data_IF_986734870424
#
_entry.id   IF_986734870424
#
_cell.length_a   1.000
_cell.length_b   1.000
_cell.length_c   1.000
_cell.angle_alpha   90.00
_cell.angle_beta   90.00
_cell.angle_gamma   90.00
#
_symmetry.space_group_name_H-M   'P 1'
#
loop_
_entity.id
_entity.type
_entity.pdbx_description
1 polymer ?
#
# COMPACT_ATOMS: atom_id res chain seq x y z
N UNK A 1 -15.26 -21.52 -31.03
CA UNK A 1 -15.63 -20.23 -30.19
C UNK A 1 -15.87 -20.81 -28.70
N UNK A 2 -15.13 -20.07 -27.79
CA UNK A 2 -14.76 -20.10 -26.40
C UNK A 2 -15.79 -18.98 -26.13
N UNK A 3 -16.85 -19.56 -25.06
CA UNK A 3 -17.87 -18.62 -24.69
C UNK A 3 -17.07 -17.58 -23.09
N UNK A 4 -16.28 -16.34 -24.24
CA UNK A 4 -15.95 -15.73 -22.94
C UNK A 4 -16.54 -15.33 -21.75
N UNK A 5 -16.60 -15.94 -20.56
CA UNK A 5 -17.04 -15.60 -19.58
C UNK A 5 -17.34 -14.07 -19.05
N UNK A 6 -18.54 -13.26 -19.50
CA UNK A 6 -18.54 -12.11 -18.84
C UNK A 6 -18.50 -11.67 -17.18
N UNK A 7 -16.69 -11.10 -16.91
CA UNK A 7 -16.78 -10.85 -15.26
C UNK A 7 -17.83 -9.66 -15.11
N UNK A 8 -18.80 -10.27 -14.33
CA UNK A 8 -19.98 -9.16 -14.02
C UNK A 8 -19.63 -8.86 -12.40
N UNK A 9 -19.13 -7.45 -12.79
CA UNK A 9 -18.79 -6.38 -11.54
C UNK A 9 -19.20 -7.23 -9.90
N UNK A 10 -19.12 -7.53 -9.53
CA UNK A 10 -19.26 -8.62 -7.92
C UNK A 10 -19.89 -7.42 -7.27
N UNK A 11 -21.54 -8.07 -7.00
CA UNK A 11 -22.54 -7.29 -6.22
C UNK A 11 -22.35 -6.12 -5.41
N UNK A 12 -23.01 -4.69 -5.20
CA UNK A 12 -22.37 -3.75 -4.04
C UNK A 12 -22.81 -4.39 -2.91
N UNK A 13 -21.93 -4.39 -2.16
CA UNK A 13 -21.77 -4.49 -0.47
C UNK A 13 -21.25 -5.83 -0.72
N UNK A 14 -21.23 -6.64 -1.52
CA UNK A 14 -20.27 -8.00 -1.61
C UNK A 14 -19.26 -8.05 -0.72
N UNK A 15 -18.95 -8.80 -0.06
CA UNK A 15 -17.39 -9.18 0.60
C UNK A 15 -16.27 -9.09 -0.03
N UNK A 16 -16.48 -9.50 -1.27
CA UNK A 16 -15.53 -8.96 -2.65
C UNK A 16 -15.31 -7.49 -2.87
N UNK A 17 -16.36 -7.21 -2.90
CA UNK A 17 -16.48 -5.07 -3.96
C UNK A 17 -15.94 -4.65 -2.43
N UNK A 18 -16.01 -4.98 -1.06
CA UNK A 18 -15.88 -4.20 -0.10
C UNK A 18 -14.36 -4.63 0.19
N UNK A 19 -13.50 -5.36 0.07
CA UNK A 19 -11.72 -5.72 -0.14
C UNK A 19 -11.71 -4.91 -1.50
N UNK A 20 -12.24 -4.71 -2.10
CA UNK A 20 -11.66 -4.64 -3.24
C UNK A 20 -11.84 -2.41 -3.38
N UNK A 21 -12.32 -2.36 -2.55
CA UNK A 21 -12.78 -0.82 -2.65
C UNK A 21 -12.32 -0.32 -1.06
N UNK A 22 -11.96 -0.98 0.34
CA UNK A 22 -11.79 -1.14 1.23
C UNK A 22 -11.00 0.69 1.59
N UNK A 23 -9.96 0.67 0.81
CA UNK A 23 -9.00 1.98 0.54
C UNK A 23 -10.03 3.14 0.46
N UNK A 24 -10.49 3.69 -0.80
CA UNK A 24 -11.75 4.25 -1.55
C UNK A 24 -12.68 4.70 0.09
N UNK A 25 -13.28 3.48 0.79
CA UNK A 25 -13.99 3.78 1.57
C UNK A 25 -13.62 4.22 2.69
N UNK A 26 -12.51 4.27 3.32
CA UNK A 26 -11.89 4.69 4.38
C UNK A 26 -11.59 5.84 4.03
N UNK A 27 -10.79 6.22 2.92
CA UNK A 27 -10.36 7.65 2.43
C UNK A 27 -11.60 8.71 2.05
N UNK A 28 -13.05 7.89 2.13
CA UNK A 28 -14.12 8.77 1.65
C UNK A 28 -14.17 9.56 3.53
N UNK A 29 -14.29 8.39 4.35
CA UNK A 29 -14.67 9.13 5.82
C UNK A 29 -13.42 10.01 6.21
N UNK A 30 -12.00 9.68 6.17
CA UNK A 30 -11.12 10.59 6.31
C UNK A 30 -10.77 11.77 5.77
N UNK A 31 -11.79 12.00 4.58
CA UNK A 31 -11.77 13.32 3.75
C UNK A 31 -12.69 14.14 4.26
N UNK A 32 -13.59 13.84 4.58
CA UNK A 32 -15.26 14.50 5.73
C UNK A 32 -14.57 15.01 7.13
N UNK A 33 -13.71 14.12 7.41
CA UNK A 33 -13.09 14.64 8.38
C UNK A 33 -12.60 15.98 7.97
N UNK A 34 -11.29 16.00 6.90
CA UNK A 34 -10.29 16.92 6.69
C UNK A 34 -11.16 18.35 6.08
N UNK A 35 -12.44 17.98 5.52
CA UNK A 35 -12.97 18.69 5.35
C UNK A 35 -13.89 19.48 5.90
N UNK A 36 -14.33 18.98 6.93
CA UNK A 36 -14.73 19.33 8.25
C UNK A 36 -13.63 20.37 8.89
N UNK A 37 -12.47 20.56 8.94
CA UNK A 37 -11.61 21.66 9.11
C UNK A 37 -11.65 23.15 8.16
N UNK A 38 -12.09 22.96 7.40
CA UNK A 38 -12.77 24.39 6.31
C UNK A 38 -13.35 25.21 7.01
N UNK A 39 -14.75 24.55 7.77
CA UNK A 39 -15.24 25.84 8.60
C UNK A 39 -15.30 25.78 9.58
N UNK A 40 -15.60 27.09 10.46
CA UNK A 40 -15.15 27.17 11.81
C UNK A 40 -15.67 26.35 12.90
N UNK A 41 -17.37 25.81 13.02
CA UNK A 41 -18.02 25.55 13.53
C UNK A 41 -17.22 24.23 14.30
N UNK A 42 -17.34 23.72 12.48
CA UNK A 42 -16.74 21.79 12.56
C UNK A 42 -15.45 21.74 12.85
N UNK A 43 -14.55 23.01 12.32
CA UNK A 43 -13.01 22.80 12.74
C UNK A 43 -12.93 22.25 14.29
N UNK A 44 -13.74 23.06 14.74
CA UNK A 44 -13.57 23.00 16.35
C UNK A 44 -13.65 21.46 17.13
N UNK A 45 -14.82 20.56 15.80
CA UNK A 45 -14.92 19.00 16.13
C UNK A 45 -13.60 18.29 15.37
N UNK A 46 -13.32 18.69 14.68
CA UNK A 46 -12.44 17.95 13.24
C UNK A 46 -10.82 18.11 13.89
N UNK A 47 -10.52 19.31 14.75
CA UNK A 47 -9.38 19.31 15.34
C UNK A 47 -8.81 18.14 16.66
N UNK A 48 -9.89 17.20 16.83
CA UNK A 48 -9.95 16.70 17.54
C UNK A 48 -9.35 15.27 17.33
N UNK A 49 -9.25 14.74 16.47
CA UNK A 49 -9.22 13.86 15.49
C UNK A 49 -7.59 14.04 14.79
N UNK A 50 -7.05 15.45 14.99
CA UNK A 50 -5.57 15.30 14.21
C UNK A 50 -5.03 15.40 15.02
N UNK A 51 -5.18 16.02 16.45
CA UNK A 51 -4.04 16.82 17.23
C UNK A 51 -4.11 15.88 18.42
N UNK A 52 -2.70 16.01 18.80
CA UNK A 52 -3.00 15.41 19.91
C UNK A 52 -3.20 16.55 21.36
N UNK A 53 -4.16 16.25 22.35
CA UNK A 53 -5.77 17.15 22.89
C UNK A 53 -4.61 17.54 24.48
N UNK A 54 -4.01 16.71 25.29
CA UNK A 54 -3.41 17.31 26.58
C UNK A 54 -2.31 17.34 26.38
N UNK A 55 -1.84 18.89 26.49
CA UNK A 55 -0.31 19.08 26.04
C UNK A 55 -0.14 20.33 27.51
N UNK A 56 0.65 20.24 28.23
CA UNK A 56 0.99 20.32 29.38
C UNK A 56 2.05 20.79 29.51
N UNK A 57 2.47 22.29 29.37
CA UNK A 57 3.68 23.21 29.56
C UNK A 57 3.69 23.70 31.20
N UNK A 58 5.17 22.80 31.67
CA UNK A 58 5.83 23.72 32.84
C UNK A 58 7.11 24.77 32.26
N UNK A 59 6.56 25.65 32.92
CA UNK A 59 7.38 26.99 33.00
C UNK A 59 8.41 27.03 34.25
N UNK A 60 8.35 26.62 35.44
CA UNK A 60 8.30 26.70 36.73
C UNK A 60 9.81 26.57 36.82
N UNK A 61 10.75 26.60 36.20
CA UNK A 61 12.33 26.97 37.02
C UNK A 61 13.17 26.95 35.36
N UNK A 62 13.13 27.06 34.26
CA UNK A 62 13.30 27.29 32.98
C UNK A 62 12.96 28.34 32.30
N UNK A 63 14.15 28.90 31.39
CA UNK A 63 13.57 30.03 30.13
C UNK A 63 12.97 29.49 29.50
N UNK A 64 13.06 28.87 29.38
CA UNK A 64 12.33 27.93 27.89
C UNK A 64 11.59 27.02 28.46
N UNK A 65 10.03 26.69 27.84
CA UNK A 65 9.11 26.24 28.08
C UNK A 65 9.06 24.88 27.47
N UNK A 66 9.14 23.68 28.32
CA UNK A 66 9.03 22.12 28.18
C UNK A 66 7.63 21.96 28.05
N UNK A 67 7.28 21.41 27.07
CA UNK A 67 5.97 20.61 26.42
C UNK A 67 5.88 19.35 26.53
N UNK A 68 4.75 18.98 27.87
CA UNK A 68 4.81 17.58 27.83
C UNK A 68 3.36 16.72 27.50
N UNK A 69 2.96 15.65 27.20
CA UNK A 69 1.68 15.37 27.18
C UNK A 69 1.33 14.09 27.56
N UNK A 70 0.13 14.70 28.38
CA UNK A 70 -1.00 13.11 29.18
C UNK A 70 -1.48 12.48 28.28
N UNK A 71 -2.09 11.60 28.95
CA UNK A 71 -3.22 10.29 28.24
C UNK A 71 -4.86 10.96 28.33
N UNK A 72 -5.48 11.44 27.64
CA UNK A 72 -6.89 11.68 28.04
C UNK A 72 -7.79 10.96 27.11
N UNK A 73 -9.23 10.48 27.63
CA UNK A 73 -9.71 10.31 26.43
C UNK A 73 -10.38 10.85 25.01
N UNK A 74 -9.93 12.19 24.62
CA UNK A 74 -9.98 12.33 23.72
C UNK A 74 -9.04 11.84 22.74
N UNK A 75 -8.50 11.60 23.34
CA UNK A 75 -6.80 10.83 22.23
C UNK A 75 -7.20 9.55 21.39
N UNK A 76 -8.54 8.92 22.16
CA UNK A 76 -8.91 7.78 21.24
C UNK A 76 -9.68 8.33 19.94
N UNK A 77 -10.39 9.75 19.81
CA UNK A 77 -10.45 9.89 18.54
C UNK A 77 -9.23 9.83 17.89
N UNK A 78 -8.37 11.10 18.31
CA UNK A 78 -6.89 11.13 17.69
C UNK A 78 -6.42 9.52 16.96
N UNK A 79 -6.55 8.41 18.05
CA UNK A 79 -5.80 6.97 17.68
C UNK A 79 -7.05 6.58 16.51
N UNK A 80 -8.22 6.55 16.64
CA UNK A 80 -8.96 6.19 15.50
C UNK A 80 -9.01 6.64 14.02
N UNK A 81 -8.48 7.97 14.03
CA UNK A 81 -8.51 8.82 12.64
C UNK A 81 -6.72 8.15 12.20
N UNK A 82 -5.76 7.86 13.07
CA UNK A 82 -4.64 7.70 12.64
C UNK A 82 -4.51 6.31 12.54
N UNK A 83 -5.42 5.70 12.65
CA UNK A 83 -5.99 4.06 12.31
C UNK A 83 -6.52 4.35 10.80
N UNK A 84 -7.11 5.19 10.50
CA UNK A 84 -7.65 5.15 8.97
C UNK A 84 -7.20 5.45 8.60
N UNK A 85 -5.78 6.45 8.97
CA UNK A 85 -4.44 6.79 7.69
C UNK A 85 -3.81 5.53 7.63
N UNK A 86 -3.73 4.93 8.28
CA UNK A 86 -2.59 3.59 8.73
C UNK A 86 -3.31 2.53 7.70
N UNK A 87 -4.68 2.32 7.61
CA UNK A 87 -4.68 1.49 6.57
C UNK A 87 -4.80 1.89 5.03
N UNK A 88 -5.04 3.11 5.02
CA UNK A 88 -4.75 4.03 3.72
C UNK A 88 -3.69 3.84 3.48
N UNK A 89 -2.48 4.27 3.76
CA UNK A 89 -1.15 3.41 3.92
C UNK A 89 -0.46 2.41 2.99
N UNK A 90 -1.29 1.45 4.29
CA UNK A 90 -0.86 0.41 3.80
C UNK A 90 -1.30 0.25 2.53
N UNK A 91 -3.03 0.34 2.34
CA UNK A 91 -3.55 0.41 0.68
C UNK A 91 -2.48 0.50 0.10
N UNK A 92 -1.89 1.58 0.32
CA UNK A 92 -1.06 2.72 -0.97
C UNK A 92 -0.19 1.85 -1.24
N UNK A 93 1.04 1.20 -0.02
CA UNK A 93 1.87 1.18 0.00
C UNK A 93 1.76 -0.56 -1.01
N UNK A 94 0.59 -1.26 -0.97
CA UNK A 94 0.33 -2.53 -1.14
C UNK A 94 0.29 -2.06 -2.55
N UNK A 95 -0.87 -1.11 -3.45
CA UNK A 95 -1.26 -0.89 -4.62
C UNK A 95 0.46 -0.54 -5.50
N UNK A 96 1.23 0.94 -4.85
CA UNK A 96 2.30 1.20 -5.56
C UNK A 96 3.30 0.63 -5.54
N UNK A 97 3.89 -0.15 -4.08
CA UNK A 97 5.29 -0.63 -4.26
C UNK A 97 5.19 -1.75 -4.45
N UNK A 98 4.00 -2.93 -3.12
CA UNK A 98 4.10 -4.23 -3.50
C UNK A 98 3.94 -5.25 -4.64
N UNK A 99 2.55 -4.73 -5.65
CA UNK A 99 2.24 -5.48 -6.57
C UNK A 99 2.68 -4.90 -7.64
N UNK A 100 3.53 -3.80 -7.73
CA UNK A 100 4.75 -3.65 -9.25
C UNK A 100 6.19 -4.57 -8.95
N UNK A 101 6.61 -4.55 -7.78
CA UNK A 101 7.71 -5.11 -7.31
C UNK A 101 7.71 -6.62 -6.95
N UNK A 102 6.43 -7.16 -6.44
CA UNK A 102 6.03 -8.20 -6.46
C UNK A 102 5.85 -9.12 -7.71
N UNK A 103 5.45 -8.25 -9.00
CA UNK A 103 5.40 -9.03 -10.24
C UNK A 103 6.67 -9.44 -10.83
N UNK A 104 7.36 -8.13 -10.50
CA UNK A 104 8.90 -8.17 -11.29
C UNK A 104 9.59 -9.30 -10.58
N UNK A 105 9.57 -9.41 -9.45
CA UNK A 105 9.98 -10.45 -8.75
C UNK A 105 9.85 -12.17 -8.84
N UNK A 106 8.39 -11.77 -8.81
CA UNK A 106 7.81 -13.26 -10.10
C UNK A 106 8.32 -13.82 -11.00
N UNK A 107 7.83 -12.59 -12.15
CA UNK A 107 8.84 -12.84 -13.69
C UNK A 107 10.45 -13.49 -13.18
N UNK A 108 11.62 -12.53 -12.37
CA UNK A 108 12.89 -13.16 -12.35
C UNK A 108 12.84 -14.47 -11.71
N UNK A 109 11.66 -15.03 -10.75
CA UNK A 109 11.79 -16.04 -10.31
C UNK A 109 11.44 -17.08 -11.73
N UNK A 110 10.14 -17.11 -12.78
CA UNK A 110 10.00 -17.52 -13.12
C UNK A 110 11.05 -17.91 -14.23
N UNK A 111 11.69 -16.88 -14.54
CA UNK A 111 12.94 -17.32 -15.48
C UNK A 111 14.14 -17.72 -15.16
N UNK A 112 14.02 -18.22 -13.55
CA UNK A 112 15.37 -18.46 -13.07
C UNK A 112 15.16 -20.30 -12.86
N UNK A 113 13.63 -20.44 -12.50
CA UNK A 113 13.05 -21.71 -12.91
C UNK A 113 13.35 -22.54 -13.98
N UNK A 114 13.06 -21.49 -15.11
CA UNK A 114 13.33 -22.39 -16.19
C UNK A 114 14.81 -22.57 -16.61
N UNK A 115 15.69 -22.22 -15.76
CA UNK A 115 16.99 -23.09 -15.68
C UNK A 115 17.49 -24.16 -15.63
N UNK A 116 16.70 -24.75 -14.24
CA UNK A 116 16.84 -26.28 -14.27
C UNK A 116 15.58 -27.26 -15.07
N UNK A 117 14.59 -26.25 -15.32
CA UNK A 117 13.53 -27.04 -16.49
C UNK A 117 14.36 -27.36 -17.85
N UNK A 118 15.70 -26.88 -18.12
CA UNK A 118 16.22 -26.74 -19.17
C UNK A 118 16.86 -27.73 -19.24
N UNK A 119 17.63 -27.72 -18.07
CA UNK A 119 18.44 -28.87 -17.48
C UNK A 119 17.78 -30.28 -16.91
N UNK A 120 16.72 -30.70 -16.87
CA UNK A 120 15.91 -32.05 -16.76
C UNK A 120 15.36 -32.43 -18.21
N UNK A 121 14.44 -30.76 -18.92
CA UNK A 121 14.03 -31.62 -20.04
C UNK A 121 15.54 -32.37 -20.94
N UNK A 122 15.10 -33.12 -21.37
CA UNK A 122 16.29 -33.93 -22.48
C UNK A 122 16.36 -33.01 -23.67
N UNK A 123 16.59 -31.39 -23.51
CA UNK A 123 16.39 -30.75 -25.02
C UNK A 123 17.65 -30.39 -25.80
N UNK A 124 17.44 -31.20 -27.17
CA UNK A 124 18.43 -30.86 -27.99
C UNK A 124 20.16 -30.27 -27.77
N UNK A 125 21.33 -30.64 -27.64
CA UNK A 125 22.51 -29.94 -26.91
C UNK A 125 22.83 -28.70 -28.09
N UNK A 126 22.45 -28.58 -29.07
CA UNK A 126 22.78 -27.28 -29.52
C UNK A 126 21.60 -26.34 -29.75
N UNK A 127 20.19 -26.36 -29.36
CA UNK A 127 19.16 -25.41 -29.08
C UNK A 127 19.39 -25.24 -27.64
N UNK A 128 20.12 -25.62 -26.63
CA UNK A 128 20.73 -25.07 -25.34
C UNK A 128 21.37 -24.17 -24.83
N UNK A 129 22.29 -23.47 -25.80
CA UNK A 129 23.27 -22.05 -26.08
C UNK A 129 22.26 -20.62 -25.93
N UNK A 130 21.20 -21.21 -27.02
CA UNK A 130 20.12 -20.12 -27.51
C UNK A 130 19.43 -19.86 -26.43
N UNK A 131 18.55 -20.75 -26.06
CA UNK A 131 17.59 -20.73 -24.96
C UNK A 131 18.47 -19.89 -23.46
N UNK A 132 19.67 -20.37 -23.23
CA UNK A 132 20.17 -19.85 -21.92
C UNK A 132 19.89 -18.39 -22.83
N UNK A 133 20.91 -18.30 -24.12
CA UNK A 133 21.21 -16.24 -24.12
C UNK A 133 19.52 -16.09 -24.07
N UNK A 134 18.39 -16.51 -24.62
CA UNK A 134 17.05 -15.74 -24.63
C UNK A 134 16.73 -15.25 -23.30
N UNK A 135 16.78 -16.70 -21.81
CA UNK A 135 16.76 -16.58 -20.44
C UNK A 135 17.49 -15.40 -19.86
N UNK A 136 19.16 -15.14 -20.11
CA UNK A 136 19.51 -14.16 -19.86
C UNK A 136 19.38 -12.98 -19.98
N UNK A 137 18.65 -12.43 -21.06
CA UNK A 137 18.46 -11.32 -22.23
C UNK A 137 16.82 -10.73 -21.13
N UNK A 138 16.06 -11.82 -20.97
CA UNK A 138 14.57 -11.66 -19.98
C UNK A 138 15.14 -11.00 -19.24
N UNK A 139 16.27 -12.08 -17.77
CA UNK A 139 16.40 -11.26 -16.53
C UNK A 139 17.13 -10.25 -16.88
N UNK A 140 17.87 -9.71 -17.71
CA UNK A 140 18.68 -8.72 -17.84
C UNK A 140 17.76 -7.75 -17.75
N UNK A 141 16.72 -7.46 -19.25
CA UNK A 141 15.81 -6.61 -19.47
C UNK A 141 14.90 -6.20 -17.84
N UNK A 142 14.19 -6.89 -17.63
CA UNK A 142 13.37 -7.07 -16.56
C UNK A 142 14.34 -6.80 -15.06
N UNK A 143 14.70 -7.19 -14.88
CA UNK A 143 15.91 -6.34 -13.79
C UNK A 143 16.13 -4.74 -13.93
N UNK A 144 16.50 -4.40 -15.29
CA UNK A 144 16.64 -3.02 -15.69
C UNK A 144 15.70 -2.66 -15.73
N UNK A 145 14.32 -3.07 -16.02
CA UNK A 145 12.74 -2.58 -16.03
C UNK A 145 12.35 -2.61 -13.81
N UNK A 146 12.85 -3.40 -13.21
CA UNK A 146 12.91 -3.49 -12.08
C UNK A 146 13.52 -2.41 -11.51
N UNK A 147 14.65 -1.91 -11.66
CA UNK A 147 15.69 -0.71 -11.13
C UNK A 147 15.11 1.06 -11.93
N UNK A 148 14.76 1.12 -13.32
CA UNK A 148 14.50 2.00 -13.51
C UNK A 148 12.83 2.54 -13.54
N UNK A 149 11.80 1.28 -12.58
CA UNK A 149 11.02 1.98 -11.96
C UNK A 149 10.46 2.34 -10.41
#
# INVERSE_FOLDING_TARGET
MGFRKKNKSPPVLSHEFVIQNHADMVSCVAMVILLGLMFEVTAKYAIMFITVQYNVTYTEYRSEPINFYEYGPKDLATIFFYVLVAIILHALIQEYILDVKFFYICQIAYWLHALPELYFQKVRKEDIPRQLNYICLNVFHIAGAYILK
#
